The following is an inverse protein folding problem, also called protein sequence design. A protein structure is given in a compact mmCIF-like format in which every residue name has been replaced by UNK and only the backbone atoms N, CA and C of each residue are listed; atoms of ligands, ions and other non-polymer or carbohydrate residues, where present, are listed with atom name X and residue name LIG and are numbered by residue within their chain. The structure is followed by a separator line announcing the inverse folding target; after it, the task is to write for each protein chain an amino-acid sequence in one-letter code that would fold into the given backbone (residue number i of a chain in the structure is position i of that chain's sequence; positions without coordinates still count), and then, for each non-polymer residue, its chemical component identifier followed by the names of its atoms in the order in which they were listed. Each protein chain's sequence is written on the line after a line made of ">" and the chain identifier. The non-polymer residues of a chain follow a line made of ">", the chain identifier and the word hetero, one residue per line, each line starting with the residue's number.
data_IF_457224256912
#
_entry.id   IF_457224256912
#
_cell.length_a   1.000
_cell.length_b   1.000
_cell.length_c   1.000
_cell.angle_alpha   90.00
_cell.angle_beta   90.00
_cell.angle_gamma   90.00
#
_symmetry.space_group_name_H-M   'P 1'
#
loop_
_entity.id
_entity.type
_entity.pdbx_description
1 polymer ?
#
# COMPACT_ATOMS: atom_id res chain seq x y z
N UNK A 1 -23.47 -0.34 -13.12
CA UNK A 1 -22.49 0.13 -13.97
C UNK A 1 -21.22 0.49 -13.21
N UNK A 2 -21.22 0.94 -12.11
CA UNK A 2 -20.58 1.50 -11.07
C UNK A 2 -19.44 0.57 -10.71
N UNK A 3 -19.17 -0.86 -10.97
CA UNK A 3 -18.03 -1.84 -10.99
C UNK A 3 -16.83 -1.59 -11.14
N UNK A 4 -17.34 -1.62 -13.29
CA UNK A 4 -16.55 -1.40 -13.76
C UNK A 4 -15.52 -0.34 -14.19
N UNK A 5 -16.44 0.83 -13.50
CA UNK A 5 -15.75 2.28 -13.25
C UNK A 5 -14.91 1.84 -12.18
N UNK A 6 -15.25 1.58 -11.15
CA UNK A 6 -14.45 1.38 -9.66
C UNK A 6 -13.15 0.73 -9.90
N UNK A 7 -13.07 -0.39 -11.02
CA UNK A 7 -12.09 -1.03 -11.45
C UNK A 7 -10.84 -0.32 -11.90
N UNK A 8 -11.29 0.49 -13.40
CA UNK A 8 -10.46 1.13 -13.92
C UNK A 8 -9.62 2.76 -12.78
N UNK A 9 -11.19 3.01 -11.98
CA UNK A 9 -10.28 4.35 -10.89
C UNK A 9 -9.07 3.51 -10.17
N UNK A 10 -9.09 2.16 -9.74
CA UNK A 10 -8.48 1.62 -8.93
C UNK A 10 -6.86 1.59 -9.38
N UNK A 11 -7.04 1.06 -10.72
CA UNK A 11 -5.99 0.55 -11.41
C UNK A 11 -5.34 2.20 -11.70
N UNK A 12 -6.22 3.28 -11.55
CA UNK A 12 -5.17 4.40 -12.61
C UNK A 12 -4.76 5.36 -11.17
N UNK A 13 -5.54 4.87 -10.16
CA UNK A 13 -4.77 5.17 -8.52
C UNK A 13 -3.28 4.64 -8.37
N UNK A 14 -3.50 3.26 -8.81
CA UNK A 14 -2.27 2.59 -8.00
C UNK A 14 -1.22 3.15 -8.96
N UNK A 15 -1.61 2.96 -10.15
CA UNK A 15 -0.59 3.57 -11.24
C UNK A 15 0.06 5.24 -11.39
N UNK A 16 -0.97 6.08 -10.71
CA UNK A 16 -0.66 7.32 -10.42
C UNK A 16 0.15 7.18 -9.04
N UNK A 17 0.30 6.98 -8.13
CA UNK A 17 0.82 6.29 -7.08
C UNK A 17 2.15 5.68 -6.97
N UNK A 18 2.16 4.71 -8.26
CA UNK A 18 3.28 3.76 -8.54
C UNK A 18 4.53 5.31 -9.40
N UNK A 19 4.00 6.05 -9.94
CA UNK A 19 4.90 7.18 -10.49
C UNK A 19 5.16 8.18 -10.08
N UNK A 20 4.45 8.36 -8.72
CA UNK A 20 4.46 9.37 -7.52
C UNK A 20 5.57 8.85 -7.04
N UNK A 21 5.93 7.92 -6.94
CA UNK A 21 6.39 6.66 -5.95
C UNK A 21 8.11 6.57 -7.10
N UNK A 22 8.11 6.64 -8.22
CA UNK A 22 9.04 6.44 -9.38
C UNK A 22 10.37 7.22 -8.91
N UNK A 23 10.29 8.24 -8.67
CA UNK A 23 11.60 9.20 -8.61
C UNK A 23 12.29 8.96 -7.43
N UNK A 24 11.52 8.10 -6.46
CA UNK A 24 12.30 7.63 -5.10
C UNK A 24 12.64 6.19 -5.37
N UNK A 25 12.28 5.41 -5.66
CA UNK A 25 12.32 4.03 -6.38
C UNK A 25 13.59 4.41 -7.30
N UNK A 26 13.52 5.08 -8.33
CA UNK A 26 15.04 5.49 -8.88
C UNK A 26 16.07 6.04 -7.94
N UNK A 27 15.98 6.45 -6.55
CA UNK A 27 17.25 6.89 -5.67
C UNK A 27 17.48 6.08 -5.28
N UNK A 28 16.73 4.71 -4.33
CA UNK A 28 16.82 3.86 -3.32
C UNK A 28 17.70 2.78 -3.98
N UNK A 29 17.25 2.57 -5.48
CA UNK A 29 17.01 1.45 -6.28
C UNK A 29 17.95 1.36 -7.40
N UNK A 30 19.08 1.95 -7.40
CA UNK A 30 19.98 2.21 -8.74
C UNK A 30 20.53 1.19 -9.08
N UNK A 31 20.63 0.20 -8.94
CA UNK A 31 21.33 -1.23 -9.02
C UNK A 31 20.74 -1.94 -9.72
N UNK A 32 19.49 -2.21 -9.90
CA UNK A 32 18.40 -2.91 -10.47
C UNK A 32 18.40 -2.01 -12.05
N UNK A 33 17.85 -3.28 -13.25
CA UNK A 33 18.29 -3.04 -14.31
C UNK A 33 16.62 -2.45 -14.76
N UNK A 34 15.70 -2.24 -14.02
CA UNK A 34 14.61 -1.88 -13.80
C UNK A 34 14.26 -0.43 -13.34
N UNK A 35 15.49 0.18 -12.83
CA UNK A 35 15.63 0.76 -11.84
C UNK A 35 14.55 1.05 -10.68
N UNK A 36 14.32 0.04 -10.08
CA UNK A 36 13.09 -0.01 -9.26
C UNK A 36 11.53 0.33 -9.98
N UNK A 37 10.87 0.68 -10.87
CA UNK A 37 9.96 0.67 -11.49
C UNK A 37 8.72 -0.14 -10.98
N UNK A 38 9.44 -1.51 -11.09
CA UNK A 38 8.86 -2.65 -10.80
C UNK A 38 7.98 -2.52 -9.16
N UNK A 39 8.91 -1.93 -8.23
CA UNK A 39 8.57 -1.89 -6.96
C UNK A 39 8.04 -0.75 -6.41
N UNK A 40 7.91 0.44 -7.57
CA UNK A 40 7.31 1.55 -7.26
C UNK A 40 6.16 1.93 -6.36
N UNK A 41 4.72 0.92 -7.65
CA UNK A 41 3.68 0.66 -7.46
C UNK A 41 3.47 0.44 -5.62
N UNK A 42 3.40 -0.78 -5.37
CA UNK A 42 3.79 -0.89 -3.85
C UNK A 42 4.62 -0.22 -3.31
N UNK A 43 5.57 0.44 -3.39
CA UNK A 43 6.31 1.09 -2.69
C UNK A 43 5.56 2.82 -2.25
N UNK A 44 4.94 3.25 -3.63
CA UNK A 44 4.23 4.40 -3.11
C UNK A 44 2.61 3.88 -2.69
N UNK A 45 2.08 2.29 -2.68
CA UNK A 45 0.73 2.61 -1.57
C UNK A 45 1.68 2.88 -0.11
N UNK A 46 2.87 1.65 0.04
CA UNK A 46 3.13 1.84 1.15
C UNK A 46 3.75 3.03 1.95
N UNK A 47 4.58 4.22 1.24
CA UNK A 47 5.16 5.37 1.81
C UNK A 47 3.48 6.34 2.34
N UNK A 48 2.68 6.53 0.96
CA UNK A 48 1.48 7.01 1.10
C UNK A 48 0.65 6.44 2.46
N UNK A 49 0.26 5.33 2.13
CA UNK A 49 -0.43 4.88 3.65
C UNK A 49 0.10 5.07 4.99
N UNK A 50 1.95 4.83 5.23
CA UNK A 50 2.56 4.89 6.38
C UNK A 50 2.95 6.63 6.95
N UNK A 51 2.66 7.22 5.55
CA UNK A 51 2.85 8.41 6.18
C UNK A 51 1.22 9.25 6.93
N UNK A 52 0.15 8.66 6.13
CA UNK A 52 -1.22 9.17 6.69
C UNK A 52 -1.59 8.07 7.81
N UNK A 53 -0.98 7.18 7.78
CA UNK A 53 -1.28 6.50 9.49
C UNK A 53 -0.50 7.33 10.36
N UNK A 54 0.97 7.69 10.07
CA UNK A 54 1.96 7.90 11.11
C UNK A 54 0.91 10.05 11.42
N UNK A 55 0.38 10.71 10.52
CA UNK A 55 0.21 11.59 10.97
C UNK A 55 -1.24 11.55 11.75
N UNK A 56 -2.24 10.56 11.42
CA UNK A 56 -3.31 10.13 12.03
C UNK A 56 -3.23 9.51 13.85
N UNK A 57 -1.72 8.56 14.17
CA UNK A 57 -1.36 8.73 15.21
C UNK A 57 -0.92 9.71 15.96
N UNK A 58 -0.20 10.67 15.65
CA UNK A 58 0.18 11.58 15.72
C UNK A 58 -0.74 12.73 16.58
N UNK A 59 -2.11 12.71 15.78
CA UNK A 59 -2.84 13.28 15.80
C UNK A 59 -3.44 14.79 15.52
N UNK A 60 -2.28 14.47 14.12
CA UNK A 60 -2.30 15.95 13.47
C UNK A 60 -3.17 15.80 12.25
N UNK A 61 -3.67 14.45 12.21
CA UNK A 61 -4.81 14.58 11.15
C UNK A 61 -5.87 13.87 11.47
N UNK A 62 -7.13 14.22 11.15
CA UNK A 62 -7.99 13.27 11.45
C UNK A 62 -8.56 12.39 10.06
N UNK A 63 -8.83 11.08 10.08
CA UNK A 63 -9.22 10.03 9.42
C UNK A 63 -10.21 10.68 8.64
N UNK A 64 -10.13 11.48 7.68
CA UNK A 64 -10.93 12.21 6.68
C UNK A 64 -10.24 12.11 5.44
N UNK A 65 -11.23 12.48 4.20
CA UNK A 65 -10.81 12.19 2.68
C UNK A 65 -9.46 13.20 2.69
N UNK A 66 -9.49 14.58 3.27
CA UNK A 66 -8.73 15.54 3.25
C UNK A 66 -7.57 15.33 3.77
N UNK A 67 -7.21 14.69 4.99
CA UNK A 67 -6.03 13.89 5.82
C UNK A 67 -5.46 12.53 4.22
N UNK A 68 -6.37 12.35 3.82
CA UNK A 68 -5.22 11.14 2.67
C UNK A 68 -5.06 11.95 1.47
N UNK A 69 -5.45 13.03 1.35
CA UNK A 69 -5.18 13.96 0.25
C UNK A 69 -3.86 14.91 0.69
N UNK A 70 -4.03 15.17 2.02
CA UNK A 70 -2.80 15.64 2.49
C UNK A 70 -1.15 15.28 2.60
N UNK A 71 -1.58 13.43 2.77
CA UNK A 71 -0.88 12.82 2.58
C UNK A 71 -0.19 12.70 1.55
N UNK A 72 -1.22 12.51 0.49
CA UNK A 72 -0.41 12.28 -0.93
C UNK A 72 0.02 13.66 -1.46
N UNK A 73 0.08 14.59 -1.16
CA UNK A 73 0.70 15.97 -1.64
C UNK A 73 1.68 15.96 -0.56
N UNK A 74 2.40 15.72 0.43
CA UNK A 74 3.54 15.36 1.21
C UNK A 74 4.61 13.92 0.41
N UNK A 75 4.03 12.99 -0.37
CA UNK A 75 4.46 11.85 -0.98
C UNK A 75 4.92 12.81 -2.26
N UNK A 76 3.85 13.25 -3.00
CA UNK A 76 4.21 14.35 -4.02
C UNK A 76 5.48 15.07 -3.73
N UNK A 77 5.46 16.03 -2.82
CA UNK A 77 6.54 16.81 -2.17
C UNK A 77 7.61 16.09 -2.08
N UNK A 78 7.92 14.88 -1.02
CA UNK A 78 9.18 14.48 -0.94
C UNK A 78 9.43 13.66 -2.08
N UNK A 79 8.89 13.02 -3.31
CA UNK A 79 9.32 12.70 -4.53
C UNK A 79 9.70 13.77 -5.61
N UNK A 80 9.35 15.20 -5.61
CA UNK A 80 9.86 16.43 -6.23
C UNK A 80 11.36 16.82 -5.53
N UNK A 81 11.23 16.41 -4.16
CA UNK A 81 13.01 17.21 -3.48
C UNK A 81 13.75 16.07 -3.99
N UNK A 82 13.35 15.00 -4.28
CA UNK A 82 14.34 13.53 -5.04
C UNK A 82 14.43 14.18 -6.29
N UNK A 83 13.93 14.56 -7.19
CA UNK A 83 13.97 15.48 -8.53
C UNK A 83 15.10 16.32 -8.84
N UNK A 84 14.92 17.15 -7.43
CA UNK A 84 15.64 18.60 -7.59
C UNK A 84 16.82 18.79 -7.60
N UNK A 85 17.60 17.36 -7.06
CA UNK A 85 19.31 17.85 -6.92
C UNK A 85 19.85 17.29 -8.17
N UNK A 86 19.54 18.06 -8.94
CA UNK A 86 20.40 17.67 -10.64
C UNK A 86 19.85 16.54 -11.39
N UNK A 87 19.10 15.51 -10.80
CA UNK A 87 19.03 14.48 -11.30
C UNK A 87 17.65 14.08 -12.32
N UNK A 88 16.94 15.41 -12.45
CA UNK A 88 15.79 15.32 -13.27
C UNK A 88 16.43 15.53 -14.76
N UNK A 89 16.88 15.35 -15.24
CA UNK A 89 17.56 15.01 -16.43
C UNK A 89 18.36 13.67 -16.99
N UNK A 90 18.91 12.87 -15.80
CA UNK A 90 19.18 11.50 -15.82
C UNK A 90 17.73 10.77 -15.71
N UNK A 91 16.64 11.10 -14.77
CA UNK A 91 15.75 10.34 -14.41
C UNK A 91 15.00 11.04 -16.28
N UNK A 92 14.10 11.74 -16.76
CA UNK A 92 13.69 12.05 -18.10
C UNK A 92 14.72 11.01 -19.19
N UNK A 93 15.92 11.12 -18.81
CA UNK A 93 16.87 10.83 -20.57
C UNK A 93 16.17 9.02 -20.52
N UNK A 94 16.68 8.49 -19.10
CA UNK A 94 16.06 7.15 -18.84
C UNK A 94 14.75 6.83 -18.96
N UNK A 95 13.80 7.44 -18.84
CA UNK A 95 12.47 7.04 -19.06
C UNK A 95 12.62 7.42 -20.18
N UNK A 96 12.77 7.79 -21.66
CA UNK A 96 13.04 7.74 -23.06
C UNK A 96 13.64 6.68 -23.46
N UNK A 97 14.59 6.15 -22.65
CA UNK A 97 15.53 5.28 -23.28
C UNK A 97 15.05 4.18 -23.14
N UNK A 98 14.57 3.67 -22.03
CA UNK A 98 13.55 2.50 -21.30
C UNK A 98 12.23 2.31 -21.79
N UNK A 99 11.59 3.02 -22.42
CA UNK A 99 9.98 3.36 -22.00
C UNK A 99 9.45 1.82 -22.87
N UNK A 100 9.93 1.05 -23.70
CA UNK A 100 9.34 -0.05 -23.93
C UNK A 100 9.90 -1.26 -22.31
N UNK A 101 10.43 -1.50 -21.42
CA UNK A 101 10.88 -1.52 -19.93
C UNK A 101 9.50 -1.05 -18.92
N UNK A 102 9.23 -0.52 -19.49
CA UNK A 102 7.90 0.49 -18.77
C UNK A 102 6.43 -0.06 -19.04
N UNK A 103 6.34 -0.42 -20.40
CA UNK A 103 5.29 -0.84 -21.04
C UNK A 103 5.19 -2.15 -20.65
N UNK A 104 6.16 -3.20 -20.61
CA UNK A 104 6.16 -4.47 -20.25
C UNK A 104 5.90 -4.69 -19.09
N UNK A 105 6.27 -3.41 -18.01
CA UNK A 105 5.95 -3.80 -16.55
C UNK A 105 4.66 -3.73 -16.47
N UNK A 106 3.78 -2.46 -16.68
CA UNK A 106 2.51 -2.09 -17.17
C UNK A 106 1.47 -3.15 -17.12
N UNK A 107 2.11 -3.97 -18.46
CA UNK A 107 1.39 -4.88 -18.88
C UNK A 107 1.21 -6.14 -18.31
N UNK A 108 2.30 -6.37 -17.66
CA UNK A 108 2.64 -7.57 -16.87
C UNK A 108 1.82 -7.45 -15.52
N UNK A 109 1.66 -5.26 -15.16
CA UNK A 109 0.85 -5.40 -13.73
C UNK A 109 -0.68 -5.49 -13.88
N UNK A 110 -1.03 -4.90 -15.49
CA UNK A 110 -2.56 -5.21 -15.62
C UNK A 110 -3.03 -6.85 -15.92
N UNK A 111 -2.21 -7.88 -16.35
CA UNK A 111 -2.50 -8.79 -16.36
C UNK A 111 -2.74 -9.51 -14.76
N UNK A 112 -1.97 -9.20 -13.89
CA UNK A 112 -1.85 -9.61 -12.45
C UNK A 112 -3.58 -9.20 -12.15
N UNK A 113 -3.17 -7.64 -12.29
CA UNK A 113 -3.99 -6.87 -11.61
C UNK A 113 -5.67 -7.36 -11.99
N UNK A 114 -5.95 -7.64 -13.37
CA UNK A 114 -7.14 -8.48 -14.07
C UNK A 114 -7.23 -9.87 -13.40
N UNK A 115 -6.38 -10.72 -13.15
CA UNK A 115 -6.31 -12.09 -12.96
C UNK A 115 -6.84 -12.26 -11.39
N UNK A 116 -6.05 -11.20 -10.87
CA UNK A 116 -6.52 -10.73 -9.09
C UNK A 116 -8.17 -10.49 -9.03
N UNK A 117 -8.77 -9.76 -9.71
CA UNK A 117 -9.91 -9.47 -10.08
C UNK A 117 -10.69 -10.52 -10.26
N UNK A 118 -10.46 -11.30 -11.41
CA UNK A 118 -10.75 -12.40 -11.60
C UNK A 118 -11.11 -13.33 -10.43
N UNK A 119 -10.00 -13.79 -9.74
CA UNK A 119 -9.90 -14.80 -8.25
C UNK A 119 -10.47 -14.36 -7.33
N UNK A 120 -10.63 -13.01 -7.21
CA UNK A 120 -11.72 -12.38 -6.04
C UNK A 120 -12.89 -12.40 -5.86
N UNK A 121 -13.40 -12.22 -7.40
CA UNK A 121 -14.65 -12.00 -8.00
C UNK A 121 -15.04 -14.02 -7.78
N UNK A 122 -14.70 -14.44 -8.51
CA UNK A 122 -14.69 -16.68 -8.00
C UNK A 122 -15.49 -16.70 -6.34
N UNK A 123 -13.94 -16.01 -5.83
CA UNK A 123 -14.28 -16.12 -4.55
C UNK A 123 -15.52 -15.42 -3.74
N UNK A 124 -15.84 -14.33 -4.07
CA UNK A 124 -17.43 -13.69 -3.82
C UNK A 124 -19.00 -14.80 -4.31
N UNK A 125 -18.57 -15.39 -5.77
CA UNK A 125 -19.97 -15.68 -6.03
C UNK A 125 -19.93 -17.35 -5.01
N UNK A 126 -18.82 -18.00 -4.81
CA UNK A 126 -19.24 -19.47 -4.06
C UNK A 126 -19.79 -19.76 -3.03
N UNK A 127 -21.12 -19.89 -2.75
CA UNK A 127 -21.98 -19.93 -1.13
C UNK A 127 -21.21 -21.12 -0.11
N UNK A 128 -20.45 -22.08 -0.40
CA UNK A 128 -19.67 -22.86 0.05
C UNK A 128 -18.73 -22.62 0.78
N UNK A 129 -18.32 -21.22 0.60
CA UNK A 129 -17.02 -20.26 1.28
C UNK A 129 -17.20 -19.80 2.36
N UNK A 130 -18.90 -18.84 2.37
CA UNK A 130 -19.34 -17.77 3.30
C UNK A 130 -19.97 -18.64 4.56
N UNK A 131 -20.20 -19.81 4.34
CA UNK A 131 -20.71 -20.62 5.39
C UNK A 131 -19.55 -21.25 6.01
N UNK A 132 -18.28 -21.48 5.82
CA UNK A 132 -17.03 -21.93 6.55
C UNK A 132 -16.68 -20.72 7.04
N UNK A 133 -16.67 -19.37 6.65
CA UNK A 133 -16.35 -18.32 7.20
C UNK A 133 -17.51 -17.25 7.84
N UNK A 134 -18.29 -18.04 8.51
CA UNK A 134 -19.60 -17.42 9.23
C UNK A 134 -19.15 -17.32 10.75
N UNK A 135 -17.93 -16.03 10.83
CA UNK A 135 -17.81 -15.91 12.27
C UNK A 135 -18.94 -15.23 13.08
N UNK A 136 -18.85 -15.77 14.51
CA UNK A 136 -19.61 -16.25 15.29
C UNK A 136 -19.84 -14.39 15.56
N UNK A 137 -21.32 -13.79 15.37
CA UNK A 137 -21.39 -12.42 15.91
C UNK A 137 -21.21 -11.79 17.62
N UNK A 138 -20.71 -12.70 17.86
CA UNK A 138 -20.55 -12.61 19.57
C UNK A 138 -19.10 -12.63 20.33
N UNK A 139 -18.07 -12.43 19.03
CA UNK A 139 -16.94 -12.17 19.51
C UNK A 139 -16.32 -10.34 19.69
N UNK A 140 -16.13 -10.16 20.73
CA UNK A 140 -15.72 -8.82 20.96
C UNK A 140 -14.54 -8.50 20.47
N UNK A 141 -14.31 -7.18 19.98
CA UNK A 141 -13.46 -6.51 19.14
C UNK A 141 -12.34 -6.22 19.77
N UNK A 142 -12.07 -7.07 20.81
CA UNK A 142 -10.95 -6.25 22.26
C UNK A 142 -10.27 -7.55 22.20
N UNK A 143 -9.46 -8.58 21.52
CA UNK A 143 -8.52 -9.59 21.98
C UNK A 143 -7.47 -9.27 21.23
N UNK A 144 -6.40 -8.68 21.47
CA UNK A 144 -5.05 -9.41 20.79
C UNK A 144 -4.04 -10.29 21.95
N UNK A 145 -4.59 -11.84 21.88
CA UNK A 145 -4.50 -12.99 22.77
C UNK A 145 -5.10 -13.81 22.53
N UNK A 146 -4.91 -14.66 21.24
CA UNK A 146 -4.55 -15.96 21.26
C UNK A 146 -3.81 -16.55 20.24
N UNK A 147 -3.07 -16.58 19.71
CA UNK A 147 -2.27 -17.11 18.51
C UNK A 147 -0.39 -17.21 19.36
N UNK A 148 -0.12 -17.61 20.48
CA UNK A 148 0.73 -18.47 20.76
C UNK A 148 0.88 -19.02 21.87
N UNK A 149 1.42 -20.18 21.40
CA UNK A 149 1.69 -21.22 22.35
C UNK A 149 0.77 -22.31 23.56
N UNK A 150 0.83 -23.73 22.53
CA UNK A 150 0.33 -24.91 22.89
C UNK A 150 2.13 -25.25 23.96
N UNK A 151 2.56 -24.42 24.61
CA UNK A 151 3.68 -25.17 25.29
C UNK A 151 4.08 -24.20 26.83
N UNK A 152 3.51 -24.18 27.78
CA UNK A 152 4.42 -23.93 29.29
C UNK A 152 5.21 -22.90 29.14
N UNK A 153 4.70 -21.88 30.06
CA UNK A 153 6.19 -21.05 30.51
C UNK A 153 5.92 -19.53 31.11
N UNK A 154 4.73 -19.63 32.17
CA UNK A 154 4.49 -18.44 33.47
C UNK A 154 5.84 -16.93 33.37
N UNK A 155 6.22 -15.89 32.34
CA UNK A 155 6.62 -15.11 32.66
C UNK A 155 6.35 -13.22 31.43
N UNK A 156 5.05 -13.41 30.96
CA UNK A 156 5.16 -12.48 30.60
C UNK A 156 3.56 -11.41 30.67
N UNK A 157 3.92 -11.46 32.56
CA UNK A 157 2.56 -10.79 33.07
C UNK A 157 3.28 -9.06 33.51
N UNK A 158 3.93 -8.50 32.94
CA UNK A 158 4.83 -7.44 33.04
C UNK A 158 4.69 -5.88 32.55
N UNK A 159 3.54 -6.76 31.23
CA UNK A 159 3.89 -5.31 29.88
C UNK A 159 1.93 -4.92 29.55
N UNK A 160 1.45 -5.24 30.76
CA UNK A 160 0.27 -4.82 30.43
C UNK A 160 -0.93 -3.77 31.33
N UNK A 161 0.27 -3.33 32.07
CA UNK A 161 0.01 -1.94 33.24
C UNK A 161 -0.01 -0.59 32.34
N UNK A 162 0.63 -0.15 31.41
CA UNK A 162 0.62 1.00 31.43
C UNK A 162 0.43 1.63 30.02
N UNK A 163 -0.56 0.83 29.34
CA UNK A 163 -1.66 1.16 28.23
C UNK A 163 -3.35 1.43 28.47
N UNK A 164 -3.45 1.33 29.68
CA UNK A 164 -4.54 1.78 30.17
C UNK A 164 -5.19 3.03 31.00
N UNK A 165 -3.86 3.93 31.08
CA UNK A 165 -3.99 5.40 31.34
C UNK A 165 -4.36 6.65 30.51
N UNK A 166 -4.74 6.11 29.34
CA UNK A 166 -5.03 7.44 28.30
C UNK A 166 -7.01 7.05 27.89
N UNK A 167 -7.68 6.62 28.78
CA UNK A 167 -9.09 7.12 28.50
C UNK A 167 -9.63 7.78 29.84
#
# INVERSE_FOLDING_TARGET
>A
MSDVLSFFLWYLVISALGWIAFPLAFRFFPKLASKGYAVSKPLGLLVWGYIFWLLCTLGVLQNDLGGQFLALLLLVGISVLALLKGKAAEFTGWIKENWKSLVTIEAVFLVFFVFWQWCAQLTRRSPLLKNQWNWPSSIPFCVPTLFLHKTRGFLVTLFLTTTLAMC
#
